data_IF_783106963029
#
_entry.id   IF_783106963029
#
_cell.length_a   1.000
_cell.length_b   1.000
_cell.length_c   1.000
_cell.angle_alpha   90.00
_cell.angle_beta   90.00
_cell.angle_gamma   90.00
#
_symmetry.space_group_name_H-M   'P 1'
#
loop_
_entity.id
_entity.type
_entity.pdbx_description
1 polymer ?
#
# COMPACT_ATOMS: atom_id res chain seq x y z
N UNK A 1 14.47 9.53 22.26
CA UNK A 1 12.98 9.38 21.09
C UNK A 1 12.06 9.60 22.02
N UNK A 2 10.53 9.74 21.70
CA UNK A 2 9.29 10.24 22.71
C UNK A 2 8.85 8.75 22.14
N UNK A 3 8.01 8.36 23.04
CA UNK A 3 6.83 7.03 22.08
C UNK A 3 5.67 7.75 21.49
N UNK A 4 5.36 8.71 21.98
CA UNK A 4 4.47 9.69 21.04
C UNK A 4 4.80 10.15 20.17
N UNK A 5 6.31 10.49 19.34
CA UNK A 5 6.57 10.61 18.05
C UNK A 5 6.40 9.42 17.48
N UNK A 6 6.92 8.20 17.80
CA UNK A 6 6.88 7.24 16.98
C UNK A 6 5.73 6.40 16.97
N UNK A 7 4.78 6.88 17.89
CA UNK A 7 3.03 6.39 17.40
C UNK A 7 2.77 7.44 16.12
N UNK A 8 2.79 9.10 16.05
CA UNK A 8 2.50 9.74 15.72
C UNK A 8 3.41 9.21 14.14
N UNK A 9 4.61 8.75 13.80
CA UNK A 9 5.46 8.43 12.55
C UNK A 9 5.02 7.43 11.92
N UNK A 10 4.43 5.94 13.33
CA UNK A 10 3.75 4.83 12.46
C UNK A 10 2.00 5.23 11.67
N UNK A 11 1.43 5.93 12.35
CA UNK A 11 0.09 6.78 12.29
C UNK A 11 0.31 6.97 10.64
N UNK A 12 0.84 8.21 10.60
CA UNK A 12 1.82 8.67 8.92
C UNK A 12 2.07 7.82 8.07
N UNK A 13 3.08 6.70 8.37
CA UNK A 13 3.18 5.85 7.21
C UNK A 13 2.11 5.03 7.14
N UNK A 14 1.15 4.65 8.12
CA UNK A 14 -0.11 3.87 7.97
C UNK A 14 -0.99 4.60 6.83
N UNK A 15 -1.01 5.96 7.11
CA UNK A 15 -1.76 6.74 5.88
C UNK A 15 -1.30 6.44 4.22
N UNK A 16 0.41 6.92 4.51
CA UNK A 16 0.76 7.55 3.27
C UNK A 16 0.85 5.97 2.46
N UNK A 17 1.06 4.91 3.39
CA UNK A 17 0.65 3.17 2.72
C UNK A 17 -0.87 2.82 1.92
N UNK A 18 -1.89 3.66 3.24
CA UNK A 18 -3.11 3.69 2.61
C UNK A 18 -3.29 4.09 1.16
N UNK A 19 -2.81 5.40 1.35
CA UNK A 19 -2.77 6.44 -0.26
C UNK A 19 -2.28 5.44 -0.96
N UNK A 20 -1.20 4.67 -0.83
CA UNK A 20 -0.01 4.38 -2.10
C UNK A 20 -1.07 2.88 -2.84
N UNK A 21 -1.81 2.43 -2.13
CA UNK A 21 -2.31 1.18 -2.44
C UNK A 21 -3.96 1.75 -2.80
N UNK A 22 -4.34 2.53 -2.69
CA UNK A 22 -5.24 3.41 -3.53
C UNK A 22 -5.53 3.58 -4.83
N UNK A 23 -3.89 4.34 -4.58
CA UNK A 23 -3.28 4.51 -6.39
C UNK A 23 -2.78 3.31 -7.02
N UNK A 24 -2.61 2.29 -6.36
CA UNK A 24 -2.17 1.28 -7.37
C UNK A 24 -3.54 0.39 -7.78
N UNK A 25 -4.24 0.06 -6.57
CA UNK A 25 -5.54 -0.48 -7.04
C UNK A 25 -6.10 0.78 -8.32
N UNK A 26 -6.32 1.63 -8.43
CA UNK A 26 -7.06 2.33 -9.21
C UNK A 26 -6.44 2.33 -10.55
N UNK A 27 -4.91 2.56 -10.72
CA UNK A 27 -3.51 2.56 -11.81
C UNK A 27 -4.22 0.77 -12.19
N UNK A 28 -4.12 -0.23 -11.48
CA UNK A 28 -4.17 -1.47 -12.11
C UNK A 28 -5.62 -1.96 -12.40
N UNK A 29 -6.56 -1.21 -11.85
CA UNK A 29 -8.18 -1.23 -12.40
C UNK A 29 -8.30 -0.52 -13.97
N UNK A 30 -7.27 0.77 -14.00
CA UNK A 30 -7.26 1.18 -15.53
C UNK A 30 -6.51 0.70 -16.63
N UNK A 31 -5.70 -0.48 -16.41
CA UNK A 31 -4.81 -1.08 -16.75
C UNK A 31 -5.69 -1.97 -17.41
N UNK A 32 -6.02 -2.87 -16.90
CA UNK A 32 -6.97 -3.92 -16.49
C UNK A 32 -7.90 -3.89 -17.91
N UNK A 33 -8.56 -2.55 -17.74
CA UNK A 33 -9.51 -2.22 -18.90
C UNK A 33 -9.19 -1.86 -20.59
N UNK A 34 -7.68 -1.62 -20.10
CA UNK A 34 -6.94 -1.20 -21.67
C UNK A 34 -7.04 -2.73 -22.63
N UNK A 35 -7.38 -2.17 -23.68
CA UNK A 35 -7.69 -4.08 -24.63
C UNK A 35 -5.93 -4.52 -25.12
N UNK A 36 -5.26 -3.52 -24.75
CA UNK A 36 -3.44 -3.90 -25.05
C UNK A 36 -3.07 -3.55 -23.58
N UNK A 37 -4.04 -4.64 -22.54
CA UNK A 37 -3.41 -4.32 -21.30
C UNK A 37 -2.27 -5.23 -20.76
N UNK A 38 -1.35 -4.52 -20.62
CA UNK A 38 0.62 -5.45 -20.14
C UNK A 38 -0.21 -6.34 -18.79
N UNK A 39 -0.02 -7.47 -19.55
CA UNK A 39 0.10 -8.68 -18.77
C UNK A 39 1.66 -8.20 -17.23
N UNK A 40 2.56 -8.14 -18.00
CA UNK A 40 3.82 -7.77 -16.96
C UNK A 40 3.70 -7.18 -16.34
N UNK A 41 3.07 -5.63 -16.73
CA UNK A 41 2.47 -4.18 -15.60
C UNK A 41 1.85 -4.50 -14.95
N UNK A 42 0.43 -5.49 -14.98
CA UNK A 42 -0.58 -5.88 -14.22
C UNK A 42 0.06 -6.73 -13.03
N UNK A 43 0.72 -8.02 -13.49
CA UNK A 43 1.77 -8.56 -12.38
C UNK A 43 2.06 -7.78 -11.38
N UNK A 44 3.28 -7.10 -12.07
CA UNK A 44 3.98 -6.11 -11.26
C UNK A 44 3.26 -5.19 -9.92
N UNK A 45 2.05 -4.59 -10.64
CA UNK A 45 0.78 -4.18 -10.17
C UNK A 45 0.51 -5.03 -8.38
N UNK A 46 -0.14 -6.13 -8.48
CA UNK A 46 -0.51 -7.18 -7.85
C UNK A 46 0.80 -7.33 -7.05
N UNK A 47 1.63 -7.76 -7.50
CA UNK A 47 2.83 -7.80 -6.48
C UNK A 47 3.33 -6.68 -4.98
N UNK A 48 3.39 -5.75 -6.14
CA UNK A 48 3.20 -4.29 -4.97
C UNK A 48 2.30 -4.08 -4.48
N UNK A 49 1.35 -4.22 -4.31
CA UNK A 49 -0.26 -3.94 -3.90
C UNK A 49 -0.46 -4.83 -2.41
N UNK A 50 0.31 -6.64 -3.11
CA UNK A 50 0.37 -7.59 -1.82
C UNK A 50 1.47 -6.93 -0.83
N UNK A 51 2.66 -6.51 -1.38
CA UNK A 51 3.88 -5.87 -0.27
C UNK A 51 3.34 -5.00 0.52
N UNK A 52 2.49 -4.08 -0.12
CA UNK A 52 1.93 -2.31 0.57
C UNK A 52 0.93 -3.41 1.51
N UNK A 53 0.37 -4.21 1.38
CA UNK A 53 -0.93 -4.93 1.86
C UNK A 53 -0.02 -5.57 3.58
N UNK A 54 1.17 -6.35 2.94
CA UNK A 54 1.69 -6.72 4.57
C UNK A 54 2.70 -5.86 4.80
N UNK A 55 3.08 -4.46 4.54
CA UNK A 55 3.62 -3.39 4.99
C UNK A 55 2.43 -2.71 6.00
N UNK A 56 1.26 -2.65 5.50
CA UNK A 56 0.34 -1.59 6.48
C UNK A 56 -0.06 -2.84 7.43
N UNK A 57 -0.65 -4.22 7.17
CA UNK A 57 -0.71 -4.92 8.68
C UNK A 57 0.35 -5.30 9.45
N UNK A 58 1.81 -4.59 8.73
CA UNK A 58 2.90 -4.98 10.08
C UNK A 58 2.79 -3.62 11.12
N UNK A 59 2.47 -2.59 10.29
CA UNK A 59 2.17 -1.23 10.63
C UNK A 59 1.20 -0.99 12.05
N UNK A 60 -0.06 -1.76 11.31
CA UNK A 60 -1.34 -2.05 12.45
C UNK A 60 -1.02 -3.12 13.75
N UNK A 61 -0.02 -3.89 13.45
CA UNK A 61 0.09 -4.68 14.55
C UNK A 61 1.13 -3.62 16.03
N UNK A 62 2.37 -3.04 15.11
CA UNK A 62 2.96 -2.17 16.07
C UNK A 62 1.83 -1.10 16.18
N UNK A 63 1.00 -0.72 15.94
CA UNK A 63 -0.22 0.54 16.57
C UNK A 63 -0.92 -0.28 17.56
N UNK A 64 -1.07 -1.72 17.68
CA UNK A 64 -2.00 -2.23 18.56
C UNK A 64 -1.30 -2.85 19.78
N UNK A 65 -0.09 -2.98 19.46
CA UNK A 65 1.09 -3.27 20.50
C UNK A 65 1.50 -2.55 21.84
#
# INVERSE_FOLDING_TARGET
MSFEKDVAALQEALSDTDSRIKKLEEHKESESKKPDSDSETLRRLEKNLESLRKKRALILSELES
#
